data_IF_929901213275
#
_entry.id   IF_929901213275
#
_cell.length_a   1.000
_cell.length_b   1.000
_cell.length_c   1.000
_cell.angle_alpha   90.00
_cell.angle_beta   90.00
_cell.angle_gamma   90.00
#
_symmetry.space_group_name_H-M   'P 1'
#
loop_
_entity.id
_entity.type
_entity.pdbx_description
1 polymer ?
#
# COMPACT_ATOMS: atom_id res chain seq x y z
N UNK A 1 1.71 -25.63 16.35
CA UNK A 1 0.47 -25.15 15.50
C UNK A 1 1.86 -23.91 14.41
N UNK A 2 1.93 -24.28 12.99
CA UNK A 2 2.93 -23.58 12.31
C UNK A 2 2.04 -22.58 11.84
N UNK A 3 3.21 -21.18 13.05
CA UNK A 3 2.61 -20.11 11.59
C UNK A 3 3.18 -19.84 10.46
N UNK A 4 2.18 -19.84 9.47
CA UNK A 4 2.84 -19.60 8.11
C UNK A 4 3.32 -18.10 8.16
N UNK A 5 4.74 -17.98 7.37
CA UNK A 5 4.93 -16.39 7.29
C UNK A 5 4.59 -15.60 6.44
N UNK A 6 3.42 -15.38 6.94
CA UNK A 6 3.03 -14.18 5.62
C UNK A 6 2.95 -12.52 6.68
N UNK A 7 3.82 -12.17 7.09
CA UNK A 7 3.83 -10.72 7.25
C UNK A 7 2.88 -9.86 6.24
N UNK A 8 2.05 -10.10 6.09
CA UNK A 8 1.30 -9.08 5.01
C UNK A 8 0.73 -7.72 5.67
N UNK A 9 1.61 -6.63 6.05
CA UNK A 9 1.51 -5.80 6.52
C UNK A 9 1.05 -4.17 5.35
N UNK A 10 0.75 -4.86 4.26
CA UNK A 10 0.38 -3.90 3.34
C UNK A 10 -0.90 -2.73 3.69
N UNK A 11 -2.08 -3.33 4.36
CA UNK A 11 -3.22 -2.78 4.87
C UNK A 11 -2.88 -1.74 5.56
N UNK A 12 -2.14 -2.09 6.59
CA UNK A 12 -1.67 -1.32 7.92
C UNK A 12 -0.92 -0.39 7.52
N UNK A 13 0.35 -0.64 7.04
CA UNK A 13 1.58 0.36 6.61
C UNK A 13 0.54 1.27 5.12
N UNK A 14 0.03 1.17 4.31
CA UNK A 14 -1.11 1.89 3.68
C UNK A 14 -1.71 3.20 3.79
N UNK A 15 -2.60 2.43 5.25
CA UNK A 15 -3.52 3.51 6.50
C UNK A 15 -2.76 4.41 6.76
N UNK A 16 -1.63 3.87 7.51
CA UNK A 16 -0.24 4.89 7.90
C UNK A 16 0.14 5.92 7.28
N UNK A 17 0.69 5.69 5.80
CA UNK A 17 0.67 6.72 4.77
C UNK A 17 -0.21 7.33 4.52
N UNK A 18 -1.53 6.87 4.35
CA UNK A 18 -3.00 7.97 3.62
C UNK A 18 -3.23 9.09 4.91
N UNK A 19 -2.90 8.59 5.88
CA UNK A 19 -3.37 9.04 7.55
C UNK A 19 -2.09 10.47 7.53
N UNK A 20 -1.05 9.87 7.53
CA UNK A 20 -0.08 11.19 7.43
C UNK A 20 -0.11 12.07 6.38
N UNK A 21 -0.59 11.54 4.91
CA UNK A 21 -0.59 12.77 4.07
C UNK A 21 -2.09 13.41 4.72
N UNK A 22 -2.83 13.05 5.19
CA UNK A 22 -4.32 13.80 5.38
C UNK A 22 -5.30 13.79 4.08
N UNK A 23 -5.06 13.54 2.84
CA UNK A 23 -5.49 12.65 1.77
C UNK A 23 -6.57 11.78 2.04
N UNK A 24 -7.77 11.99 1.46
CA UNK A 24 -8.76 11.06 1.34
C UNK A 24 -8.59 9.76 0.75
N UNK A 25 -9.32 8.17 0.66
CA UNK A 25 -9.17 7.37 0.02
C UNK A 25 -10.01 8.23 -1.70
N UNK A 26 -10.56 8.64 -1.20
CA UNK A 26 -11.05 9.35 -3.08
C UNK A 26 -10.48 10.26 -3.52
N UNK A 27 -9.20 10.95 -2.64
CA UNK A 27 -8.19 12.14 -3.55
C UNK A 27 -7.15 10.80 -4.14
N UNK A 28 -6.52 9.88 -3.09
CA UNK A 28 -6.29 8.55 -3.68
C UNK A 28 -6.59 8.04 -4.82
N UNK A 29 -8.04 7.54 -4.89
CA UNK A 29 -8.21 6.78 -6.25
C UNK A 29 -8.17 8.06 -7.13
N UNK A 30 -8.78 9.15 -7.30
CA UNK A 30 -8.40 9.84 -8.75
C UNK A 30 -7.36 9.68 -9.24
N UNK A 31 -6.27 10.91 -8.02
CA UNK A 31 -4.72 10.55 -8.67
C UNK A 31 -4.07 9.45 -9.38
N UNK A 32 -4.42 7.82 -8.35
CA UNK A 32 -3.73 7.25 -8.59
C UNK A 32 -4.30 6.75 -9.90
N UNK A 33 -5.79 6.94 -10.25
CA UNK A 33 -6.51 6.46 -11.44
C UNK A 33 -6.75 5.02 -11.06
N UNK A 34 -7.29 4.75 -9.69
CA UNK A 34 -7.50 3.55 -9.32
C UNK A 34 -8.99 3.51 -8.63
N UNK A 35 -9.53 2.29 -9.13
CA UNK A 35 -11.18 1.97 -8.93
C UNK A 35 -10.85 2.33 -6.67
N UNK A 36 -12.39 3.45 -6.79
CA UNK A 36 -12.06 3.49 -5.71
C UNK A 36 -12.05 2.47 -4.28
N UNK A 37 -13.43 1.77 -4.38
CA UNK A 37 -13.52 0.39 -3.87
C UNK A 37 -12.53 -0.43 -4.11
N UNK A 38 -11.39 -0.56 -5.04
CA UNK A 38 -10.01 -1.40 -5.02
C UNK A 38 -9.03 -0.63 -3.65
N UNK A 39 -9.02 0.79 -3.93
CA UNK A 39 -8.38 1.57 -2.61
C UNK A 39 -8.69 0.94 -0.85
N UNK A 40 -9.82 1.23 -1.08
CA UNK A 40 -10.74 1.13 0.17
C UNK A 40 -10.17 -0.71 0.44
N UNK A 41 -10.32 -1.51 -0.56
CA UNK A 41 -10.05 -2.63 -0.01
C UNK A 41 -8.69 -2.93 0.41
N UNK A 42 -7.82 -2.22 -0.19
CA UNK A 42 -6.21 -2.46 -0.16
C UNK A 42 -5.85 -1.31 1.24
N UNK A 43 -6.66 -0.86 1.47
CA UNK A 43 -6.62 0.20 2.90
C UNK A 43 -7.12 -0.80 4.73
N UNK A 44 -7.69 -1.26 3.90
CA UNK A 44 -9.27 -2.52 5.25
C UNK A 44 -8.33 -3.64 5.04
N UNK A 45 -7.25 -3.78 4.39
CA UNK A 45 -7.02 -5.56 4.26
C UNK A 45 -7.52 -6.73 3.59
N UNK A 46 -8.46 -6.32 2.93
CA UNK A 46 -9.75 -6.92 2.03
C UNK A 46 -8.65 -7.16 0.56
N UNK A 47 -7.27 -7.03 0.47
CA UNK A 47 -6.87 -7.09 -0.43
C UNK A 47 -5.48 -6.19 -0.33
N UNK A 48 -4.34 -7.68 -0.30
CA UNK A 48 -3.00 -7.51 0.25
C UNK A 48 -1.88 -7.79 -0.55
N UNK A 49 -1.89 -8.46 -1.54
CA UNK A 49 -1.06 -8.20 -2.84
C UNK A 49 -1.32 -7.60 -3.76
N UNK A 50 -1.18 -6.22 -4.16
CA UNK A 50 -1.45 -4.36 -5.67
C UNK A 50 -0.38 -5.31 -6.17
N UNK A 51 -0.02 -5.32 -7.65
CA UNK A 51 1.25 -5.01 -8.16
C UNK A 51 2.43 -4.38 -8.02
N UNK A 52 3.38 -4.58 -8.44
CA UNK A 52 4.46 -3.05 -8.45
C UNK A 52 3.87 -1.81 -8.60
N UNK A 53 3.25 -1.88 -9.95
CA UNK A 53 2.56 -1.00 -10.88
C UNK A 53 1.50 -0.14 -9.96
N UNK A 54 0.66 -0.65 -9.44
CA UNK A 54 -0.14 -0.07 -8.32
C UNK A 54 0.41 0.73 -7.13
N UNK A 55 1.18 -0.28 -6.31
CA UNK A 55 1.68 0.17 -5.55
C UNK A 55 2.53 1.98 -5.92
N UNK A 56 3.33 1.89 -7.16
CA UNK A 56 3.69 3.25 -7.70
C UNK A 56 2.99 4.02 -8.13
N UNK A 57 1.94 4.15 -8.44
CA UNK A 57 0.99 4.74 -8.52
C UNK A 57 0.39 5.58 -7.05
N UNK A 58 0.05 4.39 -6.60
CA UNK A 58 -0.19 4.48 -5.01
C UNK A 58 0.99 5.58 -4.11
N UNK A 59 2.06 5.29 -4.54
CA UNK A 59 3.37 5.65 -3.62
C UNK A 59 3.32 7.43 -4.42
N UNK A 60 3.17 7.44 -5.91
CA UNK A 60 3.47 8.68 -6.74
C UNK A 60 2.35 9.86 -5.83
N UNK A 61 0.81 9.10 -5.44
CA UNK A 61 -0.01 10.05 -5.24
C UNK A 61 0.20 10.36 -3.81
N UNK A 62 0.88 9.44 -2.95
CA UNK A 62 1.21 9.51 -1.68
C UNK A 62 1.82 11.62 -1.56
N UNK A 63 3.49 10.93 -2.29
CA UNK A 63 4.41 12.31 -2.16
C UNK A 63 3.17 13.19 -3.03
N UNK A 64 2.27 13.23 -4.02
CA UNK A 64 1.52 14.69 -4.40
C UNK A 64 0.86 14.96 -3.22
N UNK A 65 0.29 14.35 -2.63
CA UNK A 65 -0.24 14.97 -1.79
C UNK A 65 0.29 15.94 -0.04
N UNK A 66 1.39 14.68 -0.07
CA UNK A 66 1.96 15.48 1.13
C UNK A 66 3.39 15.33 1.19
N UNK A 67 4.14 16.52 0.98
CA UNK A 67 5.77 16.62 1.11
C UNK A 67 6.29 16.55 2.03
N UNK A 68 5.84 15.78 3.06
CA UNK A 68 6.44 15.07 3.66
C UNK A 68 6.77 13.29 3.98
N UNK A 69 6.10 13.01 2.63
CA UNK A 69 6.20 11.14 2.41
C UNK A 69 7.86 11.66 1.36
N UNK A 70 8.40 10.42 1.93
CA UNK A 70 9.91 9.97 2.17
C UNK A 70 9.74 8.89 1.78
N UNK A 71 11.38 8.83 0.92
CA UNK A 71 11.69 7.44 -0.20
C UNK A 71 11.52 6.41 0.59
N UNK A 72 11.80 6.46 1.98
CA UNK A 72 11.84 5.18 2.78
C UNK A 72 10.26 4.79 3.64
N UNK A 73 9.38 5.95 3.37
CA UNK A 73 7.82 5.58 3.42
C UNK A 73 7.62 4.75 2.06
N UNK A 74 7.84 5.55 1.14
CA UNK A 74 7.58 4.58 -0.42
C UNK A 74 8.06 2.93 -0.62
N UNK A 75 9.46 3.12 -0.10
CA UNK A 75 9.99 1.80 0.59
C UNK A 75 9.32 1.03 1.20
N UNK A 76 9.15 1.23 2.19
CA UNK A 76 8.07 0.61 3.61
C UNK A 76 6.91 0.10 2.65
N UNK A 77 6.33 1.06 1.92
CA UNK A 77 4.78 0.28 0.97
C UNK A 77 5.43 -0.35 0.12
N UNK A 78 6.16 -0.39 -0.60
CA UNK A 78 7.04 -1.58 -1.63
C UNK A 78 6.92 -2.88 -0.79
N UNK A 79 7.53 -3.02 0.36
CA UNK A 79 8.38 -3.97 0.95
C UNK A 79 7.20 -4.62 1.82
N UNK A 80 5.71 -3.81 2.13
CA UNK A 80 4.65 -4.26 2.95
C UNK A 80 4.21 -5.38 2.31
N UNK A 81 4.17 -5.13 0.91
CA UNK A 81 3.27 -6.33 -0.11
C UNK A 81 3.58 -7.94 0.37
N UNK A 82 2.77 -8.38 0.49
CA UNK A 82 2.65 -9.65 0.96
C UNK A 82 3.35 -10.53 -0.27
N UNK A 83 4.74 -11.04 -0.20
CA UNK A 83 5.24 -11.42 -1.57
C UNK A 83 4.96 -13.18 -0.53
N UNK A 84 4.54 -14.10 -1.96
CA UNK A 84 4.70 -15.32 -1.84
C UNK A 84 5.95 -16.18 -1.47
N UNK A 85 6.82 -16.11 -0.54
CA UNK A 85 8.17 -17.16 -0.26
C UNK A 85 7.97 -18.17 -0.49
N UNK A 86 8.27 -18.23 -1.84
CA UNK A 86 8.47 -19.87 -3.09
C UNK A 86 9.26 -20.29 -1.87
N UNK A 87 9.39 -20.87 -0.66
CA UNK A 87 10.26 -21.54 -0.18
C UNK A 87 11.03 -22.72 -1.17
N UNK A 88 11.91 -22.17 -1.98
CA UNK A 88 13.11 -23.44 -2.51
C UNK A 88 13.60 -24.19 -1.47
N UNK A 89 13.24 -25.55 -1.45
CA UNK A 89 14.12 -26.38 -0.99
C UNK A 89 15.19 -26.68 -1.71
#
# INVERSE_FOLDING_TARGET
>A
MAEGLYSNDFSRVFSELIDKTGASCYKISEYAHLDQAYISRLRNGGRNNPSAEIVMRIGLALAHFNKNITATDIEKLFNSVGRSIGLKR
#
